data_IF_956127325990
#
_entry.id   IF_956127325990
#
_cell.length_a   1.000
_cell.length_b   1.000
_cell.length_c   1.000
_cell.angle_alpha   90.00
_cell.angle_beta   90.00
_cell.angle_gamma   90.00
#
_symmetry.space_group_name_H-M   'P 1'
#
loop_
_entity.id
_entity.type
_entity.pdbx_description
1 polymer ?
#
# COMPACT_ATOMS: atom_id res chain seq x y z
N UNK A 1 15.02 11.28 -47.24
CA UNK A 1 14.42 13.10 -47.55
C UNK A 1 13.10 13.07 -46.82
N UNK A 2 13.20 13.67 -45.86
CA UNK A 2 12.56 15.30 -45.38
C UNK A 2 10.77 14.90 -45.70
N UNK A 3 9.80 15.32 -45.16
CA UNK A 3 9.66 16.23 -43.48
C UNK A 3 8.87 16.46 -43.91
N UNK A 4 8.36 16.83 -42.28
CA UNK A 4 7.64 17.47 -41.13
C UNK A 4 6.24 18.58 -41.81
N UNK A 5 5.54 18.43 -40.22
CA UNK A 5 4.51 19.36 -40.29
C UNK A 5 3.17 19.58 -40.61
N UNK A 6 2.10 18.68 -39.73
CA UNK A 6 1.98 19.89 -38.60
C UNK A 6 0.19 20.61 -39.33
N UNK A 7 -0.51 20.45 -38.59
CA UNK A 7 -2.49 21.16 -38.78
C UNK A 7 -2.74 20.63 -37.75
N UNK A 8 -3.19 21.89 -37.03
CA UNK A 8 -4.15 21.72 -35.67
C UNK A 8 -5.50 21.90 -35.82
N UNK A 9 -6.23 21.63 -34.94
CA UNK A 9 -7.33 21.94 -34.92
C UNK A 9 -8.05 21.63 -33.65
N UNK A 10 -7.78 21.67 -32.36
CA UNK A 10 -9.14 22.61 -31.17
C UNK A 10 -10.36 22.16 -31.44
N UNK A 11 -11.26 21.53 -30.24
CA UNK A 11 -12.56 21.83 -29.90
C UNK A 11 -12.06 21.74 -28.61
N UNK A 12 -13.03 22.99 -27.69
CA UNK A 12 -13.30 23.48 -26.52
C UNK A 12 -14.33 22.67 -25.78
N UNK A 13 -14.08 22.27 -24.96
CA UNK A 13 -15.38 22.22 -24.03
C UNK A 13 -15.35 22.28 -21.99
N UNK A 14 -15.81 23.57 -22.45
CA UNK A 14 -16.06 24.15 -21.02
C UNK A 14 -16.71 23.91 -20.20
N UNK A 15 -17.12 24.25 -18.87
CA UNK A 15 -17.75 23.83 -17.68
C UNK A 15 -17.66 22.34 -16.70
N UNK A 16 -17.12 22.61 -15.97
CA UNK A 16 -18.48 22.52 -14.48
C UNK A 16 -17.76 23.32 -13.85
N UNK A 17 -17.91 24.39 -12.94
CA UNK A 17 -17.61 25.07 -11.44
C UNK A 17 -19.29 24.39 -10.81
N UNK A 18 -19.42 24.66 -9.54
CA UNK A 18 -20.01 24.20 -8.62
C UNK A 18 -20.09 23.12 -8.36
N UNK A 19 -20.09 22.37 -6.73
CA UNK A 19 -20.48 23.26 -5.54
C UNK A 19 -19.66 23.32 -4.34
N UNK A 20 -19.14 23.41 -3.62
CA UNK A 20 -18.52 23.24 -2.57
C UNK A 20 -19.18 24.92 -1.12
N UNK A 21 -20.16 24.43 -1.17
CA UNK A 21 -20.19 25.39 -0.16
C UNK A 21 -21.36 24.81 1.10
N UNK A 22 -21.30 25.31 2.01
CA UNK A 22 -22.40 24.92 3.10
C UNK A 22 -22.65 23.66 3.73
N UNK A 23 -22.07 23.09 4.96
CA UNK A 23 -22.94 23.00 6.08
C UNK A 23 -22.70 23.70 7.18
N UNK A 24 -23.25 24.39 7.77
CA UNK A 24 -22.85 25.01 8.45
C UNK A 24 -23.12 24.96 9.94
N UNK A 25 -22.32 25.07 11.16
CA UNK A 25 -23.02 25.60 12.49
C UNK A 25 -24.93 25.53 12.55
N UNK A 26 -25.36 24.52 13.38
CA UNK A 26 -26.48 25.19 13.74
C UNK A 26 -26.81 24.67 15.42
N UNK A 27 -26.33 25.90 15.75
CA UNK A 27 -26.64 26.14 17.44
C UNK A 27 -27.98 27.01 17.62
N UNK A 28 -28.85 26.40 17.86
CA UNK A 28 -30.23 26.95 18.29
C UNK A 28 -30.22 26.66 19.49
N UNK A 29 -29.96 27.93 20.31
CA UNK A 29 -30.42 28.30 21.55
C UNK A 29 -31.85 28.81 21.41
N UNK A 30 -33.13 28.58 22.59
CA UNK A 30 -34.11 29.16 22.24
C UNK A 30 -34.75 28.86 23.66
N UNK A 31 -35.48 29.61 24.47
CA UNK A 31 -35.39 30.02 25.62
C UNK A 31 -37.35 29.86 26.09
N UNK A 32 -37.63 29.26 27.24
CA UNK A 32 -38.88 29.59 28.23
C UNK A 32 -38.94 28.64 29.15
N UNK A 33 -39.09 29.45 30.07
CA UNK A 33 -39.33 29.50 31.33
C UNK A 33 -40.28 28.96 32.15
N UNK A 34 -40.38 27.91 32.93
CA UNK A 34 -40.98 27.25 34.42
C UNK A 34 -42.80 26.81 34.34
N UNK A 35 -43.14 25.88 34.91
CA UNK A 35 -42.60 25.64 36.71
C UNK A 35 -42.65 24.76 37.12
N UNK A 36 -41.97 24.45 38.43
CA UNK A 36 -42.25 23.60 39.35
C UNK A 36 -42.45 22.37 39.75
N UNK A 37 -42.63 21.40 39.86
CA UNK A 37 -43.18 20.64 40.75
C UNK A 37 -41.83 19.25 41.51
N UNK A 38 -41.50 19.07 42.77
CA UNK A 38 -40.55 18.31 43.11
C UNK A 38 -40.67 17.25 43.32
N UNK A 39 -40.66 15.89 43.26
CA UNK A 39 -40.14 14.77 43.46
C UNK A 39 -39.06 13.82 43.34
N UNK A 40 -38.42 13.67 44.77
CA UNK A 40 -37.60 12.49 44.35
C UNK A 40 -36.40 11.78 43.89
N UNK A 41 -35.65 11.96 44.62
CA UNK A 41 -33.91 11.39 43.19
C UNK A 41 -34.12 10.15 42.85
N UNK A 42 -34.47 10.03 41.90
CA UNK A 42 -33.86 8.70 41.01
C UNK A 42 -32.81 8.48 40.60
N UNK A 43 -32.13 7.99 41.08
CA UNK A 43 -30.35 7.58 40.71
C UNK A 43 -30.50 7.89 39.37
N UNK A 44 -29.60 8.24 38.74
CA UNK A 44 -29.49 9.04 36.61
C UNK A 44 -28.18 7.34 36.46
N UNK A 45 -28.63 7.04 35.30
CA UNK A 45 -27.68 5.78 35.44
C UNK A 45 -26.23 6.73 34.91
N UNK A 46 -25.23 6.22 35.42
CA UNK A 46 -24.17 6.91 35.33
C UNK A 46 -23.38 6.67 33.54
N UNK A 47 -23.29 7.63 32.87
CA UNK A 47 -22.51 7.50 31.44
C UNK A 47 -21.22 6.18 31.71
N UNK A 48 -21.29 5.53 31.46
CA UNK A 48 -20.03 4.08 30.86
C UNK A 48 -19.18 5.47 30.44
N UNK A 49 -18.05 5.56 31.09
CA UNK A 49 -16.93 6.03 30.64
C UNK A 49 -16.18 6.04 29.18
N UNK A 50 -15.34 6.40 28.78
CA UNK A 50 -15.08 6.00 27.55
C UNK A 50 -13.81 4.61 27.78
N UNK A 51 -14.32 3.53 27.60
CA UNK A 51 -13.26 2.02 27.91
C UNK A 51 -11.75 2.63 27.49
N UNK A 52 -11.19 2.38 28.83
CA UNK A 52 -9.68 2.71 28.56
C UNK A 52 -9.04 2.50 27.39
N UNK A 53 -8.67 2.89 26.08
CA UNK A 53 -7.66 2.92 24.94
C UNK A 53 -6.91 1.73 25.47
N UNK A 54 -7.23 0.07 24.60
CA UNK A 54 -6.28 -0.74 25.10
C UNK A 54 -4.78 -0.11 24.70
N UNK A 55 -3.85 -0.46 25.49
CA UNK A 55 -2.42 -0.63 25.09
C UNK A 55 -2.36 -0.56 23.47
N UNK A 56 -1.99 0.54 23.20
CA UNK A 56 -1.67 0.62 21.54
C UNK A 56 -0.46 -0.25 21.29
N UNK A 57 -0.36 -1.22 20.64
CA UNK A 57 0.46 -2.33 20.55
C UNK A 57 1.58 -1.57 20.01
N UNK A 58 2.85 -2.58 20.71
CA UNK A 58 4.07 -2.13 20.70
C UNK A 58 4.41 -1.99 18.87
N UNK A 59 4.46 -0.66 18.56
CA UNK A 59 5.08 -0.49 17.20
C UNK A 59 6.00 -1.17 16.80
N UNK A 60 5.45 -2.20 15.96
CA UNK A 60 6.09 -3.33 15.17
C UNK A 60 7.53 -3.37 14.62
N UNK A 61 9.03 -3.56 14.91
CA UNK A 61 10.27 -3.14 14.52
C UNK A 61 9.94 -3.80 12.99
N UNK A 62 10.28 -3.26 11.72
CA UNK A 62 10.22 -2.79 10.43
C UNK A 62 11.26 -4.38 10.50
N UNK A 63 10.82 -5.40 9.60
CA UNK A 63 11.64 -6.17 9.22
C UNK A 63 12.99 -6.24 8.54
N UNK A 64 13.91 -7.14 8.52
CA UNK A 64 15.06 -7.02 8.08
C UNK A 64 15.35 -7.39 6.77
N UNK A 65 16.11 -6.63 5.65
CA UNK A 65 16.18 -7.63 4.39
C UNK A 65 16.56 -9.09 4.50
N UNK A 66 17.57 -9.10 5.01
CA UNK A 66 18.13 -11.11 4.93
C UNK A 66 16.44 -12.10 5.28
N UNK A 67 15.48 -11.33 6.15
CA UNK A 67 14.22 -12.27 6.36
C UNK A 67 12.89 -12.03 5.78
N UNK A 68 13.15 -11.44 5.03
CA UNK A 68 12.25 -10.65 3.64
C UNK A 68 12.70 -11.67 2.46
N UNK A 69 14.13 -11.73 2.09
CA UNK A 69 15.30 -12.06 1.09
C UNK A 69 15.72 -12.67 1.35
N UNK A 70 16.07 -13.47 1.97
CA UNK A 70 16.96 -14.82 2.31
C UNK A 70 18.45 -14.87 1.08
N UNK A 71 19.53 -14.66 1.91
CA UNK A 71 20.17 -14.51 0.62
C UNK A 71 20.71 -15.94 -0.17
N UNK A 72 19.77 -16.84 0.22
CA UNK A 72 19.57 -18.34 -0.28
C UNK A 72 18.83 -17.90 -1.65
N UNK A 73 17.49 -17.08 -1.19
CA UNK A 73 16.87 -16.50 -2.67
C UNK A 73 17.67 -15.62 -3.51
N UNK A 74 18.38 -14.79 -2.92
CA UNK A 74 18.68 -13.78 -3.65
C UNK A 74 20.24 -14.43 -4.80
N UNK A 75 20.66 -15.51 -3.75
CA UNK A 75 21.98 -15.45 -4.40
C UNK A 75 21.28 -16.09 -5.65
N UNK A 76 20.60 -17.43 -6.11
CA UNK A 76 19.88 -17.82 -7.06
C UNK A 76 19.31 -16.88 -8.06
N UNK A 77 18.96 -15.82 -7.98
CA UNK A 77 18.22 -14.29 -8.85
C UNK A 77 19.31 -13.28 -9.30
N UNK A 78 20.61 -13.11 -8.29
CA UNK A 78 21.23 -11.66 -8.29
C UNK A 78 22.62 -12.30 -7.36
N UNK A 79 23.32 -13.34 -7.77
CA UNK A 79 24.95 -13.50 -7.58
C UNK A 79 25.31 -12.76 -7.54
N UNK A 80 26.35 -12.72 -6.28
CA UNK A 80 26.96 -11.43 -6.12
C UNK A 80 26.54 -10.12 -5.80
N UNK A 81 25.32 -10.31 -5.69
CA UNK A 81 24.90 -8.42 -6.02
C UNK A 81 24.92 -7.72 -4.05
N UNK A 82 25.59 -6.69 -3.92
CA UNK A 82 25.80 -5.57 -3.34
C UNK A 82 23.97 -5.32 -2.26
N UNK A 83 24.01 -5.58 -1.28
CA UNK A 83 22.72 -5.13 -0.59
C UNK A 83 23.05 -3.96 0.13
N UNK A 84 21.76 -2.41 -0.29
CA UNK A 84 21.51 -1.76 0.33
C UNK A 84 20.42 -2.05 1.02
N UNK A 85 20.12 -1.65 2.41
CA UNK A 85 18.70 -1.90 3.16
C UNK A 85 18.33 -0.05 3.99
N UNK A 86 16.88 -0.39 3.44
CA UNK A 86 16.87 1.18 4.45
C UNK A 86 15.42 0.76 4.77
N UNK A 87 14.78 1.65 5.76
CA UNK A 87 13.74 1.76 6.53
C UNK A 87 12.49 2.11 4.97
N UNK A 88 11.63 1.71 5.00
CA UNK A 88 10.35 2.05 3.67
C UNK A 88 9.74 3.46 4.27
N UNK A 89 9.74 4.23 3.23
CA UNK A 89 9.51 5.53 3.56
C UNK A 89 8.63 5.88 4.28
N UNK A 90 7.43 4.79 5.02
CA UNK A 90 6.38 5.33 6.00
C UNK A 90 6.49 4.56 6.94
N UNK A 91 8.01 4.17 7.27
CA UNK A 91 8.49 3.64 8.53
C UNK A 91 8.07 1.97 9.12
N UNK A 92 6.82 1.66 7.73
CA UNK A 92 5.72 0.30 8.48
C UNK A 92 6.61 -0.58 7.72
N UNK A 93 7.93 -0.77 7.25
CA UNK A 93 8.16 -1.89 6.38
C UNK A 93 9.81 -1.66 6.16
N UNK A 94 10.56 -2.01 4.72
CA UNK A 94 12.16 -2.54 4.43
C UNK A 94 12.05 -2.12 3.15
N UNK A 95 12.96 -1.31 2.79
CA UNK A 95 13.29 -1.07 1.10
C UNK A 95 15.06 -2.17 1.25
N UNK A 96 15.17 -2.85 0.32
CA UNK A 96 16.28 -3.99 0.11
C UNK A 96 16.85 -3.18 -1.53
N UNK A 97 17.85 -2.82 -1.68
CA UNK A 97 18.22 -2.34 -2.68
C UNK A 97 19.08 -3.52 -3.41
N UNK A 98 18.90 -4.38 -4.29
CA UNK A 98 20.05 -5.05 -4.66
C UNK A 98 20.76 -4.61 -6.22
N UNK A 99 22.06 -4.45 -5.97
CA UNK A 99 23.03 -3.91 -7.37
C UNK A 99 23.86 -5.10 -7.52
N UNK A 100 24.12 -5.69 -8.75
CA UNK A 100 25.20 -6.72 -9.42
C UNK A 100 25.12 -6.40 -10.87
N UNK A 101 26.14 -6.34 -11.30
CA UNK A 101 26.86 -6.45 -13.23
C UNK A 101 25.96 -7.89 -13.27
N UNK A 102 26.15 -9.13 -12.66
CA UNK A 102 25.00 -10.54 -12.82
C UNK A 102 23.57 -10.12 -13.42
N UNK A 103 23.03 -8.87 -13.07
CA UNK A 103 21.52 -9.09 -13.65
C UNK A 103 21.59 -7.22 -14.05
N UNK A 104 22.89 -6.77 -14.43
CA UNK A 104 23.05 -5.77 -15.34
C UNK A 104 22.48 -3.99 -14.66
N UNK A 105 22.13 -4.23 -13.78
CA UNK A 105 21.65 -3.06 -13.35
C UNK A 105 21.17 -3.07 -11.56
N UNK A 106 20.22 -2.16 -11.20
CA UNK A 106 19.46 -2.63 -10.07
C UNK A 106 18.10 -2.79 -9.77
N UNK A 107 17.62 -4.03 -8.86
CA UNK A 107 16.18 -3.39 -8.49
C UNK A 107 16.02 -2.81 -7.13
N UNK A 108 14.41 -2.96 -6.20
CA UNK A 108 14.37 -2.90 -5.34
C UNK A 108 13.46 -3.70 -4.95
N UNK A 109 13.33 -4.71 -3.93
CA UNK A 109 12.29 -5.39 -3.46
C UNK A 109 11.64 -3.90 -1.95
N UNK A 110 10.82 -3.59 -1.96
CA UNK A 110 10.55 -3.05 -0.62
C UNK A 110 8.55 -4.01 -0.19
N UNK A 111 8.38 -3.97 1.26
CA UNK A 111 7.43 -5.10 2.14
C UNK A 111 7.30 -4.14 3.00
N UNK A 112 5.86 -3.73 2.98
CA UNK A 112 5.56 -3.03 3.83
C UNK A 112 3.96 -4.15 4.74
N UNK A 113 4.17 -3.89 5.59
CA UNK A 113 3.26 -4.95 6.50
C UNK A 113 2.12 -4.14 7.07
N UNK A 114 0.65 -4.11 7.39
CA UNK A 114 -0.28 -3.08 7.80
C UNK A 114 -1.57 -4.28 7.72
N UNK A 115 -2.17 -4.31 8.82
CA UNK A 115 -3.55 -5.09 8.52
C UNK A 115 -4.63 -4.59 8.12
N UNK A 116 -4.35 -3.57 7.71
CA UNK A 116 -5.34 -2.66 6.51
C UNK A 116 -4.88 -2.91 4.90
N UNK A 117 -3.24 -3.71 4.90
CA UNK A 117 -2.94 -3.61 3.32
C UNK A 117 -4.34 -4.94 3.11
N UNK A 118 -4.26 -6.05 3.42
CA UNK A 118 -5.04 -7.37 3.43
C UNK A 118 -6.22 -6.99 3.45
N UNK A 119 -6.74 -5.91 3.50
CA UNK A 119 -8.30 -5.47 3.13
C UNK A 119 -8.83 -5.74 1.86
N UNK A 120 -9.97 -6.51 1.60
CA UNK A 120 -9.82 -6.82 0.30
C UNK A 120 -10.64 -5.03 -0.61
N UNK A 121 -10.98 -4.06 0.03
CA UNK A 121 -11.41 -2.96 -0.61
C UNK A 121 -10.12 -2.14 -0.93
N UNK A 122 -8.83 -2.15 -0.35
CA UNK A 122 -7.11 -1.79 -1.03
C UNK A 122 -6.96 -2.92 -2.30
N UNK A 123 -7.17 -4.02 -1.86
CA UNK A 123 -6.69 -4.65 -2.65
C UNK A 123 -7.19 -4.63 -3.89
N UNK A 124 -8.69 -4.66 -4.17
CA UNK A 124 -9.89 -4.49 -5.27
C UNK A 124 -9.19 -2.62 -5.57
N UNK A 125 -9.20 -2.13 -4.70
CA UNK A 125 -8.95 -0.53 -5.42
C UNK A 125 -7.80 -0.64 -6.26
N UNK A 126 -6.48 -0.77 -5.24
CA UNK A 126 -5.09 -1.48 -5.90
C UNK A 126 -5.10 -2.10 -7.20
N UNK A 127 -6.49 -2.77 -7.53
CA UNK A 127 -6.04 -3.44 -8.67
C UNK A 127 -6.65 -2.55 -9.81
N UNK A 128 -8.05 -1.94 -9.64
CA UNK A 128 -8.79 -1.15 -10.40
C UNK A 128 -8.05 0.13 -10.74
N UNK A 129 -6.66 0.53 -10.01
CA UNK A 129 -5.48 1.35 -10.27
C UNK A 129 -4.99 0.82 -11.35
N UNK A 130 -4.18 -0.41 -11.41
CA UNK A 130 -3.55 -1.32 -12.45
C UNK A 130 -4.30 -0.93 -13.67
N UNK A 131 -5.57 -1.43 -13.69
CA UNK A 131 -6.51 -2.08 -14.61
C UNK A 131 -6.91 -0.48 -15.62
N UNK A 132 -6.71 0.99 -14.51
CA UNK A 132 -7.19 2.17 -15.06
C UNK A 132 -5.72 2.69 -15.72
N UNK A 133 -4.73 2.26 -15.77
CA UNK A 133 -3.62 2.39 -16.39
C UNK A 133 -3.26 2.08 -17.83
N UNK A 134 -3.59 2.89 -18.73
CA UNK A 134 -3.73 2.52 -20.45
C UNK A 134 -2.78 2.61 -20.69
N UNK A 135 -1.56 3.32 -20.27
CA UNK A 135 -0.43 3.54 -21.07
C UNK A 135 0.57 1.83 -20.68
N UNK A 136 0.51 1.17 -20.08
CA UNK A 136 1.28 0.16 -19.60
C UNK A 136 0.49 -1.18 -19.52
N UNK A 137 1.46 -2.26 -20.21
CA UNK A 137 0.60 -3.77 -20.20
C UNK A 137 0.72 -3.81 -18.64
N UNK A 138 -0.47 -4.54 -18.22
CA UNK A 138 -0.34 -5.26 -16.76
C UNK A 138 -0.86 -6.65 -17.02
N UNK A 139 -0.43 -7.57 -16.08
CA UNK A 139 -0.85 -9.08 -16.43
C UNK A 139 -0.79 -9.44 -15.17
N UNK A 140 -1.90 -10.76 -14.64
CA UNK A 140 -2.10 -10.68 -13.63
C UNK A 140 -0.84 -11.85 -13.24
N UNK A 141 -0.54 -12.12 -12.62
CA UNK A 141 0.40 -13.18 -12.09
C UNK A 141 -0.09 -14.27 -11.00
N UNK A 142 -0.51 -15.44 -11.75
CA UNK A 142 -0.88 -16.67 -10.99
C UNK A 142 -0.15 -17.04 -9.75
N UNK A 143 -0.58 -17.48 -8.66
CA UNK A 143 0.13 -18.13 -7.81
C UNK A 143 0.74 -17.13 -6.61
N UNK A 144 0.75 -15.97 -6.84
CA UNK A 144 1.49 -15.10 -5.79
C UNK A 144 0.54 -13.68 -5.00
N UNK A 145 -0.70 -14.90 -4.17
CA UNK A 145 -1.84 -14.15 -3.46
C UNK A 145 -2.92 -13.62 -4.40
N UNK A 146 -3.93 -13.30 -3.75
CA UNK A 146 -5.19 -12.83 -4.07
C UNK A 146 -4.90 -11.28 -5.29
N UNK A 147 -3.64 -10.90 -5.21
CA UNK A 147 -3.78 -9.49 -6.69
C UNK A 147 -2.28 -9.37 -6.94
N UNK A 148 -1.50 -10.31 -7.17
CA UNK A 148 -0.63 -10.52 -7.77
C UNK A 148 -0.64 -9.91 -9.09
N UNK A 149 0.20 -8.67 -9.73
CA UNK A 149 0.29 -7.76 -11.06
C UNK A 149 1.52 -7.77 -11.04
N UNK A 150 1.95 -7.89 -12.83
CA UNK A 150 3.19 -7.21 -13.46
C UNK A 150 2.85 -6.19 -14.40
N UNK A 151 3.28 -5.58 -14.19
CA UNK A 151 3.84 -4.41 -15.13
C UNK A 151 5.51 -4.46 -15.94
N UNK A 152 4.91 -4.69 -16.88
CA UNK A 152 5.97 -5.18 -18.34
C UNK A 152 6.74 -6.09 -17.11
N UNK A 153 8.20 -5.92 -17.78
CA UNK A 153 9.38 -6.41 -16.92
C UNK A 153 10.18 -5.26 -15.61
N UNK A 154 9.30 -4.71 -15.31
CA UNK A 154 9.57 -3.32 -14.62
C UNK A 154 9.06 -3.53 -12.71
N UNK A 155 7.76 -3.77 -12.94
CA UNK A 155 7.70 -4.15 -11.90
C UNK A 155 6.65 -5.27 -11.15
N UNK A 156 6.51 -5.96 -10.33
CA UNK A 156 5.48 -6.76 -9.94
C UNK A 156 5.53 -6.43 -7.89
N UNK A 157 3.73 -6.60 -8.42
CA UNK A 157 3.02 -6.27 -6.69
C UNK A 157 2.75 -7.36 -6.61
N UNK A 158 2.04 -7.77 -5.26
CA UNK A 158 1.72 -9.32 -4.79
C UNK A 158 1.39 -9.34 -3.15
N UNK A 159 0.85 -9.76 -2.68
CA UNK A 159 0.18 -9.81 -2.11
C UNK A 159 0.68 -10.63 -1.07
N UNK A 160 0.85 -11.30 0.48
CA UNK A 160 0.85 -12.50 0.81
C UNK A 160 -1.05 -12.58 1.56
N UNK A 161 -1.10 -14.13 1.43
CA UNK A 161 -2.91 -13.78 2.02
C UNK A 161 -2.79 -14.41 3.06
N UNK A 162 -1.94 -14.87 4.07
CA UNK A 162 -1.61 -15.40 4.96
C UNK A 162 -0.95 -14.25 6.21
N UNK A 163 -0.16 -13.36 5.65
CA UNK A 163 0.40 -12.23 6.51
C UNK A 163 -0.29 -10.90 5.32
N UNK A 164 -0.51 -9.79 6.60
CA UNK A 164 -0.64 -8.94 5.80
C UNK A 164 0.33 -7.97 5.02
N UNK A 165 0.92 -8.24 4.45
CA UNK A 165 1.90 -7.59 3.75
C UNK A 165 1.67 -7.29 2.20
N UNK A 166 2.20 -6.55 1.53
CA UNK A 166 2.02 -6.38 0.32
C UNK A 166 3.57 -6.23 0.02
N UNK A 167 3.87 -6.78 -0.87
CA UNK A 167 5.34 -6.77 -1.56
C UNK A 167 5.24 -6.13 -2.94
N UNK A 168 6.53 -4.98 -2.82
CA UNK A 168 6.60 -4.43 -4.30
C UNK A 168 8.05 -4.86 -4.87
N UNK A 169 8.38 -5.22 -5.81
CA UNK A 169 9.86 -5.39 -6.55
C UNK A 169 9.82 -4.71 -8.41
N UNK A 170 10.80 -3.68 -8.39
CA UNK A 170 10.82 -2.91 -8.71
C UNK A 170 12.18 -2.72 -9.53
N UNK A 171 12.52 -3.00 -11.05
CA UNK A 171 13.91 -2.31 -11.24
C UNK A 171 13.53 -2.22 -13.57
N UNK A 172 14.35 -1.84 -13.54
CA UNK A 172 14.33 -1.48 -15.06
C UNK A 172 15.73 -1.94 -15.76
N UNK A 173 15.42 -2.85 -17.01
CA UNK A 173 16.32 -3.21 -17.87
C UNK A 173 17.77 -4.32 -16.85
N UNK A 174 17.10 -4.63 -15.73
CA UNK A 174 17.48 -5.80 -15.23
C UNK A 174 17.45 -7.27 -15.83
N UNK A 175 18.37 -8.01 -15.70
CA UNK A 175 18.01 -9.50 -16.20
C UNK A 175 17.46 -10.35 -14.88
N UNK A 176 16.35 -9.51 -14.68
CA UNK A 176 15.59 -10.62 -13.00
C UNK A 176 14.68 -11.15 -13.67
N UNK A 177 13.89 -12.34 -13.39
CA UNK A 177 12.64 -12.70 -13.56
C UNK A 177 11.96 -12.48 -11.86
N UNK A 178 11.32 -11.28 -12.22
CA UNK A 178 10.69 -10.69 -11.15
C UNK A 178 9.58 -11.66 -10.51
N UNK A 179 8.73 -12.11 -12.08
CA UNK A 179 7.61 -13.57 -11.07
C UNK A 179 8.20 -14.42 -10.47
N UNK A 180 9.61 -14.67 -10.87
CA UNK A 180 10.05 -16.31 -10.02
C UNK A 180 10.66 -15.67 -8.87
N UNK A 181 11.57 -14.50 -8.72
CA UNK A 181 11.67 -13.90 -7.32
C UNK A 181 10.56 -13.79 -6.29
N UNK A 182 9.19 -13.02 -7.24
CA UNK A 182 8.52 -13.03 -6.35
C UNK A 182 7.58 -14.43 -5.73
N UNK A 183 7.93 -15.11 -6.26
CA UNK A 183 7.35 -16.64 -5.74
C UNK A 183 8.00 -17.50 -4.83
N UNK A 184 9.25 -17.11 -4.68
CA UNK A 184 10.23 -17.68 -4.05
C UNK A 184 10.04 -16.60 -2.72
N UNK A 185 9.94 -15.28 -2.83
CA UNK A 185 10.43 -14.39 -1.73
C UNK A 185 8.66 -14.73 -1.22
N UNK A 186 7.24 -14.94 -1.33
CA UNK A 186 5.98 -15.48 -0.59
C UNK A 186 6.56 -16.76 0.34
N UNK A 187 7.28 -17.38 -0.34
CA UNK A 187 7.12 -18.74 -0.05
C UNK A 187 8.02 -18.63 1.27
N UNK A 188 8.92 -17.32 1.54
CA UNK A 188 9.70 -17.03 2.69
C UNK A 188 9.41 -16.22 3.63
N UNK A 189 8.37 -14.92 3.21
CA UNK A 189 7.84 -14.65 4.04
C UNK A 189 6.95 -15.51 5.15
N UNK A 190 7.18 -15.12 6.51
CA UNK A 190 6.79 -15.86 7.45
C UNK A 190 6.01 -14.98 8.55
N UNK A 191 5.05 -15.36 9.33
CA UNK A 191 4.54 -14.12 10.35
C UNK A 191 5.82 -13.97 11.42
N UNK A 192 6.71 -15.11 11.77
CA UNK A 192 7.95 -15.12 12.16
C UNK A 192 9.12 -14.16 11.91
N UNK A 193 9.01 -14.33 10.49
CA UNK A 193 9.98 -13.29 9.26
C UNK A 193 10.11 -11.77 9.74
N UNK A 194 8.82 -11.28 10.09
CA UNK A 194 8.35 -9.95 9.89
C UNK A 194 8.22 -9.42 11.96
N UNK A 195 8.22 -10.33 12.54
CA UNK A 195 8.20 -9.85 14.24
C UNK A 195 9.57 -9.54 14.16
#
# INVERSE_FOLDING_TARGET
>A
MAGRALLLATAASALLAALLAFAACSKSSDEAQAPATPQGPAAAPSPAGPSPEAPAAPARKAPQCERVAPKTVMDKHCAGCALREKPAPDGRGVSCRYKGDSIGGEFEIMLVCDKNLAKKEIIDETLRQFESMKTMKYERVEGLGRAAVKNGDLQIVFWDDDTPCQGTITGVMVKVDFAALAQELVKSITPTAIE
#
